data_IF_901238419050
#
_entry.id   IF_901238419050
#
_cell.length_a   1.000
_cell.length_b   1.000
_cell.length_c   1.000
_cell.angle_alpha   90.00
_cell.angle_beta   90.00
_cell.angle_gamma   90.00
#
_symmetry.space_group_name_H-M   'P 1'
#
loop_
_entity.id
_entity.type
_entity.pdbx_description
1 polymer ?
#
# COMPACT_ATOMS: atom_id res chain seq x y z
N UNK A 1 10.24 14.54 -11.30
CA UNK A 1 9.84 13.42 -10.05
C UNK A 1 11.12 13.55 -9.18
N UNK A 2 11.94 14.22 -9.25
CA UNK A 2 12.87 13.97 -7.93
C UNK A 2 12.51 14.62 -6.67
N UNK A 3 12.81 13.92 -5.45
CA UNK A 3 12.82 13.57 -4.78
C UNK A 3 11.17 13.92 -2.86
N UNK A 4 10.74 13.09 -3.75
CA UNK A 4 10.00 12.26 -2.03
C UNK A 4 10.84 11.96 -1.38
N UNK A 5 12.29 11.56 -2.13
CA UNK A 5 13.37 10.74 -0.97
C UNK A 5 13.74 12.19 -0.58
N UNK A 6 14.31 13.21 -1.10
CA UNK A 6 14.78 14.03 -0.01
C UNK A 6 13.97 14.70 1.22
N UNK A 7 13.40 14.15 1.59
CA UNK A 7 12.02 14.84 2.67
C UNK A 7 13.15 13.50 4.25
N UNK A 8 13.34 12.17 3.29
CA UNK A 8 13.93 11.15 4.03
C UNK A 8 15.24 11.00 4.10
N UNK A 9 16.08 11.99 3.86
CA UNK A 9 17.26 12.07 3.98
C UNK A 9 17.70 13.64 5.02
N UNK A 10 16.59 14.28 5.11
CA UNK A 10 16.51 15.18 5.86
C UNK A 10 17.01 16.88 5.06
N UNK A 11 17.28 16.35 3.62
CA UNK A 11 16.94 17.66 2.74
C UNK A 11 15.98 17.73 2.21
N UNK A 12 14.83 17.98 3.15
CA UNK A 12 13.57 18.53 2.55
C UNK A 12 13.93 20.25 1.82
N UNK A 13 13.62 20.13 0.95
CA UNK A 13 13.47 21.49 -0.34
C UNK A 13 12.51 22.46 0.91
N UNK A 14 13.39 23.35 1.18
CA UNK A 14 12.80 24.74 2.23
C UNK A 14 12.30 25.17 1.54
N UNK A 15 11.09 25.06 2.52
CA UNK A 15 9.30 25.49 2.16
C UNK A 15 8.74 24.76 1.48
N UNK A 16 8.61 23.31 0.75
CA UNK A 16 7.40 23.39 0.05
C UNK A 16 7.07 21.94 1.20
N UNK A 17 7.81 21.47 2.19
CA UNK A 17 7.85 20.42 2.97
C UNK A 17 7.31 21.41 4.78
N UNK A 18 5.76 21.14 4.81
CA UNK A 18 5.76 22.05 6.22
C UNK A 18 5.15 21.57 7.29
N UNK A 19 5.65 21.00 8.43
CA UNK A 19 5.16 19.93 9.68
C UNK A 19 4.06 20.72 10.38
N UNK A 20 3.46 21.94 10.10
CA UNK A 20 2.41 22.68 10.65
C UNK A 20 1.29 21.77 9.31
N UNK A 21 1.35 21.42 8.22
CA UNK A 21 0.41 21.10 6.83
C UNK A 21 1.47 19.53 6.65
N UNK A 22 0.99 18.59 7.31
CA UNK A 22 1.68 17.37 6.88
C UNK A 22 1.11 17.18 4.97
N UNK A 23 0.37 17.67 4.84
CA UNK A 23 -0.31 17.15 3.25
C UNK A 23 0.03 17.99 2.42
N UNK A 24 0.75 19.50 3.15
CA UNK A 24 1.80 19.93 1.69
C UNK A 24 2.59 19.66 1.30
N UNK A 25 2.97 19.46 0.16
CA UNK A 25 2.41 20.60 -1.05
C UNK A 25 1.09 19.78 -1.68
N UNK A 26 0.62 18.15 -1.38
CA UNK A 26 -0.34 17.68 -2.27
C UNK A 26 -1.46 18.26 -2.33
N UNK A 27 -2.06 18.78 -0.76
CA UNK A 27 -2.99 19.06 -0.76
C UNK A 27 -3.51 20.73 -2.03
N UNK A 28 -2.32 21.33 -2.40
CA UNK A 28 -2.38 22.70 -2.98
C UNK A 28 -1.86 22.45 -4.13
N UNK A 29 -1.26 21.26 -4.65
CA UNK A 29 -1.15 21.50 -6.33
C UNK A 29 -2.57 21.29 -7.15
N UNK A 30 -2.42 21.30 -8.34
CA UNK A 30 -3.63 21.17 -9.30
C UNK A 30 -4.01 19.61 -9.17
N UNK A 31 -5.42 19.70 -9.14
CA UNK A 31 -6.09 18.28 -9.20
C UNK A 31 -5.47 17.32 -9.94
N UNK A 32 -4.94 17.57 -11.14
CA UNK A 32 -4.55 16.69 -12.24
C UNK A 32 -3.34 15.69 -11.67
N UNK A 33 -2.63 16.59 -10.76
CA UNK A 33 -1.37 15.78 -9.75
C UNK A 33 -1.68 15.42 -8.66
N UNK A 34 -2.62 15.91 -8.26
CA UNK A 34 -2.75 15.53 -6.89
C UNK A 34 -2.68 13.73 -6.46
N UNK A 35 -3.36 13.17 -7.49
CA UNK A 35 -3.02 11.41 -7.14
C UNK A 35 -1.31 11.68 -7.12
N UNK A 36 -0.79 11.64 -7.89
CA UNK A 36 0.52 11.36 -8.23
C UNK A 36 1.51 11.59 -6.74
N UNK A 37 1.01 13.04 -6.68
CA UNK A 37 1.50 13.66 -5.37
C UNK A 37 1.61 12.73 -4.17
N UNK A 38 0.19 12.40 -3.90
CA UNK A 38 -0.24 11.72 -2.42
C UNK A 38 0.47 10.51 -2.39
N UNK A 39 -0.18 9.38 -3.78
CA UNK A 39 0.56 8.09 -3.54
C UNK A 39 2.37 8.55 -3.61
N UNK A 40 3.06 9.27 -3.68
CA UNK A 40 4.58 9.42 -3.17
C UNK A 40 4.88 10.11 -2.15
N UNK A 41 3.56 10.76 -1.20
CA UNK A 41 3.89 11.81 -0.21
C UNK A 41 3.77 10.66 1.03
N UNK A 42 4.22 9.22 1.19
CA UNK A 42 4.35 8.58 2.18
C UNK A 42 6.03 8.63 3.72
N UNK A 43 6.59 8.87 2.42
CA UNK A 43 7.87 9.19 3.14
C UNK A 43 7.99 11.16 4.08
N UNK A 44 7.25 11.46 3.41
CA UNK A 44 7.10 13.21 4.86
C UNK A 44 6.17 12.21 5.56
N UNK A 45 4.76 11.73 5.54
CA UNK A 45 3.92 11.85 6.26
C UNK A 45 4.57 10.73 7.40
N UNK A 46 5.41 9.79 7.50
CA UNK A 46 6.13 9.01 8.52
C UNK A 46 7.10 9.86 8.74
N UNK A 47 7.86 10.75 8.36
CA UNK A 47 8.76 11.59 8.77
C UNK A 47 8.35 12.62 9.81
N UNK A 48 7.13 13.36 9.39
CA UNK A 48 6.56 14.01 10.71
C UNK A 48 5.53 13.46 11.58
N UNK A 49 5.38 12.11 11.39
CA UNK A 49 4.54 10.94 12.43
C UNK A 49 5.78 10.50 13.09
N UNK A 50 6.73 10.70 12.94
CA UNK A 50 7.88 9.93 13.91
C UNK A 50 7.84 8.55 13.81
N UNK A 51 8.03 7.59 12.54
CA UNK A 51 7.20 6.95 11.48
C UNK A 51 5.87 6.00 12.58
N UNK A 52 5.05 6.87 13.15
CA UNK A 52 3.75 6.36 14.04
C UNK A 52 2.36 6.20 12.41
N UNK A 53 2.68 4.59 12.24
CA UNK A 53 1.74 4.78 11.20
C UNK A 53 0.43 4.96 11.04
N UNK A 54 -0.28 4.90 12.60
CA UNK A 54 -1.57 5.49 13.14
C UNK A 54 -1.70 6.77 13.42
N UNK A 55 -0.43 7.84 13.32
CA UNK A 55 -0.70 9.10 13.00
C UNK A 55 -0.25 9.58 11.81
N UNK A 56 -0.02 9.21 10.92
CA UNK A 56 0.54 9.43 9.64
C UNK A 56 -0.75 9.12 8.90
N UNK A 57 -1.57 8.51 8.95
CA UNK A 57 -2.63 7.41 8.28
C UNK A 57 -4.10 8.31 8.73
N UNK A 58 -3.57 9.08 10.25
CA UNK A 58 -4.62 10.27 10.25
C UNK A 58 -4.55 11.57 9.64
N UNK A 59 -3.46 11.71 8.93
CA UNK A 59 -3.23 12.62 8.33
C UNK A 59 -3.65 13.12 6.85
N UNK A 60 -3.65 11.48 6.67
CA UNK A 60 -4.21 11.30 5.33
C UNK A 60 -6.08 11.63 5.40
N UNK A 61 -6.93 11.24 6.38
CA UNK A 61 -8.08 11.53 6.57
C UNK A 61 -8.63 12.53 6.62
N UNK A 62 -7.65 13.73 6.39
CA UNK A 62 -8.48 15.33 6.49
C UNK A 62 -7.43 15.44 4.41
N UNK A 63 -6.99 14.57 3.50
CA UNK A 63 -7.54 14.79 2.51
C UNK A 63 -8.75 14.85 1.86
N UNK A 64 -9.08 15.61 0.53
CA UNK A 64 -10.12 15.56 0.45
C UNK A 64 -10.67 14.84 -1.06
N UNK A 65 -11.73 14.20 -0.98
CA UNK A 65 -12.49 13.75 -1.72
C UNK A 65 -11.54 12.05 -1.91
N UNK A 66 -11.59 11.85 -3.13
CA UNK A 66 -10.64 10.75 -3.99
C UNK A 66 -9.32 10.94 -3.46
N UNK A 67 -8.42 11.69 -3.31
CA UNK A 67 -7.45 11.81 -2.42
C UNK A 67 -7.11 11.21 -1.10
N UNK A 68 -7.71 10.73 -0.32
CA UNK A 68 -7.89 10.64 0.70
C UNK A 68 -7.28 8.87 0.72
N UNK A 69 -8.06 7.90 -0.52
CA UNK A 69 -7.34 6.93 -0.64
C UNK A 69 -6.30 7.07 -1.13
N UNK A 70 -5.89 7.92 -2.52
CA UNK A 70 -4.42 7.87 -2.77
C UNK A 70 -3.49 8.16 -1.70
N UNK A 71 -3.74 9.30 -0.88
CA UNK A 71 -2.82 8.98 0.39
C UNK A 71 -2.22 7.85 1.85
N UNK A 72 -3.45 7.06 1.77
CA UNK A 72 -3.34 6.11 2.77
C UNK A 72 -2.66 4.92 1.72
N UNK A 73 -3.21 4.82 0.15
CA UNK A 73 -2.47 4.17 -0.33
C UNK A 73 -0.92 3.98 -0.34
N UNK A 74 -0.77 4.90 -0.66
CA UNK A 74 0.89 5.50 -0.27
C UNK A 74 1.72 4.61 0.45
N UNK A 75 1.16 5.51 1.91
CA UNK A 75 1.22 4.82 3.38
C UNK A 75 1.17 3.07 3.43
N UNK A 76 0.43 2.37 2.34
CA UNK A 76 0.10 1.30 2.13
C UNK A 76 0.98 0.09 1.67
N UNK A 77 1.90 0.95 0.38
CA UNK A 77 3.06 0.68 -0.25
C UNK A 77 4.24 0.82 0.99
N UNK A 78 4.48 1.45 1.30
CA UNK A 78 5.85 1.21 2.21
C UNK A 78 5.44 0.66 3.43
N UNK A 79 4.40 0.45 4.14
CA UNK A 79 4.62 -0.79 4.98
C UNK A 79 4.28 -2.09 4.32
N UNK A 80 4.01 -2.32 3.27
CA UNK A 80 4.47 -3.78 2.09
C UNK A 80 5.97 -3.53 2.21
N UNK A 81 6.87 -2.99 1.81
CA UNK A 81 8.07 -3.04 1.51
C UNK A 81 8.76 -2.80 2.71
N UNK A 82 9.76 -4.04 2.45
CA UNK A 82 10.61 -4.66 3.44
C UNK A 82 11.82 -4.00 3.82
N UNK A 83 11.93 -2.89 3.37
CA UNK A 83 13.11 -1.78 3.64
C UNK A 83 12.55 -0.82 4.55
N UNK A 84 11.16 -0.58 4.38
CA UNK A 84 10.52 -0.16 5.81
C UNK A 84 10.24 -0.45 6.84
N UNK A 85 9.71 -2.11 7.14
CA UNK A 85 9.19 -2.79 7.85
C UNK A 85 10.06 -2.50 8.97
N UNK A 86 11.71 -2.76 9.35
CA UNK A 86 12.24 -2.95 9.88
C UNK A 86 12.60 -0.90 11.54
N UNK A 87 12.18 -0.28 9.75
CA UNK A 87 11.77 0.91 10.73
C UNK A 87 10.08 1.30 11.76
N UNK A 88 9.33 0.63 10.53
CA UNK A 88 8.14 1.07 11.10
C UNK A 88 7.80 0.18 12.07
N UNK A 89 8.27 -1.11 12.06
CA UNK A 89 7.87 -2.32 13.55
C UNK A 89 8.66 -2.86 14.38
N UNK A 90 9.97 -1.83 14.73
CA UNK A 90 11.22 -2.65 15.55
C UNK A 90 11.02 -3.77 16.07
N UNK A 91 9.74 -3.96 16.97
CA UNK A 91 9.31 -4.42 17.83
C UNK A 91 8.81 -6.01 17.09
N UNK A 92 8.62 -5.85 15.74
CA UNK A 92 8.19 -7.55 14.68
C UNK A 92 9.16 -7.42 14.07
N UNK A 93 10.26 -7.60 14.08
CA UNK A 93 11.75 -8.12 13.11
C UNK A 93 12.06 -9.45 12.99
N UNK A 94 11.58 -9.86 13.87
CA UNK A 94 11.57 -11.61 13.82
C UNK A 94 10.40 -12.13 13.07
N UNK A 95 9.52 -11.38 12.93
CA UNK A 95 8.14 -12.07 12.49
C UNK A 95 8.61 -11.94 10.62
N UNK A 96 7.71 -13.25 10.11
CA UNK A 96 7.57 -12.91 8.36
C UNK A 96 7.46 -11.81 7.89
N UNK A 97 7.19 -11.22 7.08
CA UNK A 97 7.91 -9.43 6.65
C UNK A 97 6.03 -9.63 6.43
N UNK A 98 5.48 -10.71 5.58
CA UNK A 98 3.78 -10.73 5.60
C UNK A 98 3.02 -10.13 6.67
N UNK A 99 3.47 -10.90 7.81
CA UNK A 99 2.52 -10.69 9.09
C UNK A 99 2.83 -9.20 9.84
N UNK A 100 4.28 -9.00 9.19
CA UNK A 100 4.73 -6.82 9.71
C UNK A 100 3.54 -6.68 8.90
N UNK A 101 3.76 -6.55 7.68
CA UNK A 101 2.76 -5.88 6.70
C UNK A 101 1.23 -5.81 6.92
N UNK A 102 0.86 -6.97 7.95
CA UNK A 102 -0.51 -7.44 8.00
C UNK A 102 -0.78 -6.64 9.41
N UNK A 103 0.44 -6.80 9.86
CA UNK A 103 0.15 -6.00 11.72
C UNK A 103 0.32 -4.42 11.28
N UNK A 104 0.73 -4.07 10.23
CA UNK A 104 1.24 -2.43 10.18
C UNK A 104 -0.11 -1.82 9.42
N UNK A 105 -0.17 -2.61 8.26
CA UNK A 105 -2.09 -2.61 8.10
C UNK A 105 -2.96 -2.27 8.94
N UNK A 106 -3.13 -3.36 9.83
CA UNK A 106 -4.47 -2.99 11.12
C UNK A 106 -4.44 -1.94 11.99
N UNK A 107 -3.00 -1.00 12.07
CA UNK A 107 -2.93 0.32 12.47
C UNK A 107 -3.45 1.37 11.95
N UNK A 108 -3.87 1.25 10.73
CA UNK A 108 -4.45 2.24 9.68
C UNK A 108 -6.01 2.28 10.48
N UNK A 109 -6.65 3.37 10.81
CA UNK A 109 -7.89 3.45 10.96
C UNK A 109 -8.90 3.07 9.87
N UNK A 110 -9.77 2.36 10.28
CA UNK A 110 -10.91 1.21 9.87
C UNK A 110 -11.27 1.56 8.47
N UNK A 111 -11.53 2.43 7.97
CA UNK A 111 -11.98 3.32 6.86
C UNK A 111 -10.78 3.01 5.64
N UNK A 112 -9.48 3.17 6.50
CA UNK A 112 -8.04 3.07 5.40
C UNK A 112 -7.25 1.47 5.46
N UNK A 113 -8.20 0.79 5.88
CA UNK A 113 -7.32 -0.52 6.05
C UNK A 113 -7.93 -1.23 4.79
N UNK A 114 -9.12 -1.53 3.80
CA UNK A 114 -9.03 -1.82 2.97
C UNK A 114 -7.93 -0.82 2.04
N UNK A 115 -7.45 0.32 1.55
CA UNK A 115 -6.70 1.06 1.33
C UNK A 115 -5.14 0.08 1.27
N UNK A 116 -4.53 0.05 2.23
CA UNK A 116 -3.65 -0.59 2.72
C UNK A 116 -3.31 -1.79 2.28
N UNK A 117 -4.48 -2.52 2.28
CA UNK A 117 -4.72 -4.37 1.93
C UNK A 117 -4.50 -3.97 0.34
N UNK A 118 -5.41 -3.16 -0.36
CA UNK A 118 -4.88 -3.16 -1.61
C UNK A 118 -3.64 -2.53 -2.03
N UNK A 119 -3.10 -1.96 -2.03
CA UNK A 119 -1.83 -0.97 -2.09
C UNK A 119 -0.95 -2.04 -1.72
N UNK A 120 -1.01 -2.92 -0.71
CA UNK A 120 0.32 -3.73 -0.22
C UNK A 120 0.04 -4.84 -1.30
N UNK A 121 -0.70 -5.29 -1.85
CA UNK A 121 -1.15 -6.77 -3.01
C UNK A 121 0.07 -5.99 -4.11
N UNK A 122 -1.23 -4.93 -4.66
CA UNK A 122 0.09 -3.87 -5.35
C UNK A 122 1.31 -3.50 -5.64
N UNK A 123 2.06 -3.31 -4.65
CA UNK A 123 3.49 -3.34 -4.46
C UNK A 123 4.41 -4.26 -4.44
N UNK A 124 3.42 -5.74 -3.87
CA UNK A 124 3.99 -7.02 -3.67
C UNK A 124 4.00 -7.41 -5.33
N UNK A 125 3.33 -7.23 -5.89
CA UNK A 125 3.22 -7.65 -7.05
C UNK A 125 4.17 -7.02 -8.15
N UNK A 126 4.69 -6.00 -7.74
CA UNK A 126 5.74 -5.39 -8.24
C UNK A 126 7.11 -6.06 -8.62
N UNK A 127 7.52 -6.82 -7.13
CA UNK A 127 8.48 -7.50 -7.04
C UNK A 127 8.16 -9.05 -7.61
N UNK A 128 7.46 -9.65 -7.31
CA UNK A 128 6.72 -10.88 -7.45
C UNK A 128 6.57 -11.34 -9.35
N UNK A 129 6.32 -10.25 -9.79
CA UNK A 129 5.92 -10.31 -11.20
C UNK A 129 4.33 -11.12 -11.37
N UNK A 130 4.39 -12.61 -11.86
CA UNK A 130 3.34 -13.51 -11.42
C UNK A 130 3.46 -14.52 -10.57
N UNK A 131 4.43 -14.70 -9.98
CA UNK A 131 4.55 -15.47 -8.56
C UNK A 131 4.03 -14.40 -7.67
N UNK A 132 2.57 -15.38 -7.12
CA UNK A 132 1.66 -14.72 -5.86
C UNK A 132 2.45 -15.29 -5.06
N UNK A 133 2.93 -16.02 -4.57
CA UNK A 133 3.56 -16.20 -3.41
C UNK A 133 3.37 -15.52 -1.90
N UNK A 134 4.27 -14.08 -2.22
CA UNK A 134 4.12 -12.91 -1.18
C UNK A 134 3.20 -12.47 -1.04
N UNK A 135 2.14 -12.07 -2.38
CA UNK A 135 0.65 -11.55 -1.82
C UNK A 135 0.06 -12.75 -1.59
N UNK A 136 0.21 -14.21 -1.61
CA UNK A 136 -1.01 -15.06 -0.93
C UNK A 136 -0.43 -15.11 0.55
N UNK A 137 0.42 -15.00 0.84
CA UNK A 137 1.49 -15.18 2.04
C UNK A 137 0.51 -13.77 3.00
N UNK A 138 0.78 -12.61 2.08
CA UNK A 138 0.29 -11.38 3.26
C UNK A 138 -1.31 -11.14 3.03
N UNK A 139 -1.74 -12.20 2.12
CA UNK A 139 -3.24 -11.77 2.14
C UNK A 139 -4.04 -13.28 3.31
N UNK A 140 -3.13 -13.87 3.57
CA UNK A 140 -3.47 -14.72 4.40
C UNK A 140 -3.49 -14.63 6.21
N UNK A 141 -2.45 -13.39 6.11
CA UNK A 141 -1.89 -12.88 7.43
C UNK A 141 -2.91 -11.74 7.38
N UNK A 142 -3.69 -10.79 6.67
CA UNK A 142 -4.60 -9.92 6.67
C UNK A 142 -5.68 -10.36 7.63
N UNK A 143 -6.41 -9.60 8.54
CA UNK A 143 -7.87 -9.93 8.95
C UNK A 143 -8.71 -10.29 8.05
N UNK A 144 -9.76 -11.82 8.65
CA UNK A 144 -10.88 -11.89 7.60
C UNK A 144 -11.47 -11.18 6.96
N UNK A 145 -11.79 -10.12 7.34
CA UNK A 145 -12.72 -9.18 6.74
C UNK A 145 -11.85 -8.59 5.58
N UNK A 146 -11.00 -8.66 5.16
CA UNK A 146 -10.20 -7.66 4.21
C UNK A 146 -9.74 -8.92 3.18
N UNK A 147 -9.93 -9.88 3.69
CA UNK A 147 -9.34 -11.52 3.03
C UNK A 147 -9.75 -11.82 1.53
N UNK A 148 -11.32 -11.35 1.23
CA UNK A 148 -11.66 -11.83 0.15
C UNK A 148 -11.36 -10.68 -0.83
N UNK A 149 -11.34 -9.52 -0.47
CA UNK A 149 -11.01 -8.32 -1.02
C UNK A 149 -8.97 -8.14 -1.35
N UNK A 150 -8.55 -8.53 -0.65
CA UNK A 150 -7.25 -8.89 -0.57
C UNK A 150 -6.54 -10.22 -1.89
N UNK A 151 -7.05 -10.94 -2.16
CA UNK A 151 -7.38 -12.49 -3.01
C UNK A 151 -7.56 -11.84 -4.04
N UNK A 152 -9.05 -11.04 -4.58
CA UNK A 152 -9.23 -10.19 -5.46
C UNK A 152 -8.37 -9.43 -6.11
N UNK A 153 -7.77 -8.65 -5.29
CA UNK A 153 -6.61 -7.61 -6.02
C UNK A 153 -5.61 -8.27 -6.59
N UNK A 154 -5.25 -9.81 -5.87
CA UNK A 154 -4.37 -10.62 -6.90
C UNK A 154 -4.43 -10.50 -8.23
N UNK A 155 -5.46 -11.20 -8.82
CA UNK A 155 -6.03 -11.30 -10.08
C UNK A 155 -5.84 -10.22 -10.81
N UNK A 156 -6.26 -9.12 -10.18
CA UNK A 156 -6.48 -7.85 -10.75
C UNK A 156 -5.27 -7.53 -11.39
N UNK A 157 -4.41 -7.85 -10.70
CA UNK A 157 -3.39 -6.94 -10.70
C UNK A 157 -2.88 -7.62 -11.91
N UNK A 158 -2.80 -9.52 -11.80
CA UNK A 158 -2.16 -9.83 -13.13
C UNK A 158 -2.99 -9.65 -14.41
N UNK A 159 -4.05 -9.36 -14.55
CA UNK A 159 -5.14 -9.43 -15.06
C UNK A 159 -4.43 -7.91 -16.04
N UNK A 160 -4.30 -6.91 -15.44
CA UNK A 160 -3.72 -5.58 -15.71
C UNK A 160 -2.15 -5.81 -16.30
N UNK A 161 -1.52 -7.09 -16.14
CA UNK A 161 -0.18 -7.25 -16.89
C UNK A 161 -0.42 -8.13 -18.02
N UNK A 162 -0.96 -8.72 -18.20
CA UNK A 162 -1.70 -9.64 -19.15
C UNK A 162 -3.04 -10.05 -19.69
N UNK A 163 -2.96 -10.18 -20.92
CA UNK A 163 -4.22 -10.25 -21.62
C UNK A 163 -4.23 -12.28 -21.69
N UNK A 164 -3.08 -13.02 -21.28
CA UNK A 164 -3.28 -14.54 -21.39
C UNK A 164 -3.85 -15.09 -20.28
N UNK A 165 -5.76 -15.63 -20.64
CA UNK A 165 -6.51 -16.31 -19.86
C UNK A 165 -6.01 -17.32 -19.53
N UNK A 166 -4.91 -18.21 -20.20
CA UNK A 166 -4.56 -19.37 -18.96
C UNK A 166 -3.38 -18.88 -18.39
N UNK A 167 -2.84 -17.85 -18.36
CA UNK A 167 -1.63 -17.48 -17.78
C UNK A 167 -2.01 -16.92 -16.23
N UNK A 168 -3.08 -16.28 -16.30
CA UNK A 168 -4.54 -16.00 -15.24
C UNK A 168 -4.53 -17.10 -14.27
N UNK A 169 -5.22 -18.16 -15.06
CA UNK A 169 -5.77 -18.92 -14.45
C UNK A 169 -4.70 -20.30 -13.42
N UNK A 170 -3.51 -19.87 -13.85
CA UNK A 170 -2.50 -21.12 -13.47
C UNK A 170 -1.83 -19.88 -12.30
N UNK A 171 -1.34 -18.85 -12.46
CA UNK A 171 -1.20 -17.37 -11.38
C UNK A 171 -2.23 -17.60 -10.59
N UNK A 172 -3.86 -17.65 -10.73
CA UNK A 172 -4.58 -17.55 -9.39
C UNK A 172 -4.92 -18.93 -8.95
N UNK A 173 -4.05 -20.49 -9.43
CA UNK A 173 -4.53 -21.29 -8.74
C UNK A 173 -3.51 -21.45 -7.85
N UNK A 174 -2.38 -20.21 -8.14
CA UNK A 174 -1.68 -20.40 -6.72
C UNK A 174 -2.08 -20.02 -5.54
N UNK A 175 -3.04 -19.53 -5.46
CA UNK A 175 -3.71 -19.13 -4.31
C UNK A 175 -4.80 -20.10 -3.30
N UNK A 176 -4.62 -21.14 -4.15
CA UNK A 176 -5.31 -22.45 -3.31
C UNK A 176 -6.88 -22.24 -2.91
N UNK A 177 -7.44 -22.46 -2.29
CA UNK A 177 -8.60 -22.65 -1.37
C UNK A 177 -9.49 -21.04 -2.19
N UNK A 178 -8.79 -20.15 -2.08
CA UNK A 178 -9.12 -18.87 -2.57
C UNK A 178 -9.20 -18.22 -3.91
N UNK A 179 -8.93 -19.34 -5.14
CA UNK A 179 -8.76 -19.50 -6.51
C UNK A 179 -10.24 -18.76 -6.80
N UNK A 180 -10.87 -18.96 -6.25
CA UNK A 180 -12.28 -18.17 -6.83
C UNK A 180 -12.35 -16.48 -6.78
N UNK A 181 -12.58 -16.33 -5.16
CA UNK A 181 -12.34 -15.42 -5.25
C UNK A 181 -10.62 -14.05 -6.30
N UNK A 182 -9.71 -15.00 -6.17
CA UNK A 182 -8.89 -14.58 -7.21
C UNK A 182 -9.37 -13.96 -8.52
N UNK A 183 -10.31 -15.26 -8.96
CA UNK A 183 -10.42 -15.41 -10.43
C UNK A 183 -11.87 -14.08 -10.58
N UNK A 184 -12.25 -14.01 -9.68
CA UNK A 184 -13.22 -12.92 -9.64
C UNK A 184 -12.70 -11.17 -10.03
N UNK A 185 -11.78 -11.42 -9.36
CA UNK A 185 -10.84 -9.87 -9.28
C UNK A 185 -10.62 -9.64 -11.04
N UNK A 186 -9.89 -10.93 -11.46
CA UNK A 186 -9.74 -10.70 -13.27
C UNK A 186 -11.16 -10.95 -13.93
N UNK A 187 -12.12 -10.85 -13.41
CA UNK A 187 -13.39 -10.96 -13.96
C UNK A 187 -13.84 -12.72 -14.88
N UNK A 188 -12.91 -13.59 -14.13
CA UNK A 188 -13.04 -14.99 -14.87
C UNK A 188 -13.28 -15.86 -13.88
N UNK A 189 -14.79 -15.45 -12.86
CA UNK A 189 -15.19 -16.49 -11.94
C UNK A 189 -16.30 -16.90 -12.74
#
# INVERSE_FOLDING_TARGET
>A
MENVNAGMTGRALPGIFKRSDPLAPCDTVGDRYKHECFINHAGWLMAVSHNNVAKGTRYCLKAKGRFKSSCLQSIGLMVTNPVWQTTLAPDLVNKPPAEIAATLCSRFPPVGRPDCVIAGVDNLANFDQLNVTRERAFCAAVDASYSSACYRQICADIRARTQDEQLIRRSCAGVGSKQRQCLAGAGLA
#
